data_IF_133084249809
#
_entry.id   IF_133084249809
#
_cell.length_a   1.000
_cell.length_b   1.000
_cell.length_c   1.000
_cell.angle_alpha   90.00
_cell.angle_beta   90.00
_cell.angle_gamma   90.00
#
_symmetry.space_group_name_H-M   'P 1'
#
loop_
_entity.id
_entity.type
_entity.pdbx_description
1 polymer ?
#
# COMPACT_ATOMS: atom_id res chain seq x y z
N UNK A 1 26.79 2.82 -18.20
CA UNK A 1 27.04 1.51 -19.35
C UNK A 1 25.45 1.06 -18.71
N UNK A 2 24.19 0.98 -19.06
CA UNK A 2 23.37 0.15 -18.79
C UNK A 2 23.26 -1.10 -19.27
N UNK A 3 23.16 -1.69 -17.96
CA UNK A 3 23.28 -3.61 -18.56
C UNK A 3 21.62 -4.07 -18.32
N UNK A 4 22.04 -5.47 -19.35
CA UNK A 4 20.52 -6.03 -19.52
C UNK A 4 19.92 -6.46 -18.56
N UNK A 5 20.76 -6.81 -16.82
CA UNK A 5 20.39 -6.87 -15.56
C UNK A 5 19.17 -5.60 -15.38
N UNK A 6 20.02 -4.21 -15.22
CA UNK A 6 19.38 -3.18 -15.10
C UNK A 6 18.04 -3.07 -15.86
N UNK A 7 17.75 -3.35 -17.20
CA UNK A 7 16.56 -3.08 -18.22
C UNK A 7 15.89 -4.61 -17.39
N UNK A 8 15.94 -5.70 -17.21
CA UNK A 8 15.08 -6.58 -16.50
C UNK A 8 14.80 -5.96 -14.87
N UNK A 9 15.39 -5.22 -14.30
CA UNK A 9 14.79 -4.76 -12.64
C UNK A 9 14.02 -3.64 -13.46
N UNK A 10 14.16 -2.55 -14.22
CA UNK A 10 13.28 -1.50 -14.84
C UNK A 10 12.19 -1.85 -15.17
N UNK A 11 11.89 -3.50 -15.95
CA UNK A 11 10.86 -3.87 -16.26
C UNK A 11 9.75 -4.51 -15.16
N UNK A 12 10.56 -5.13 -14.33
CA UNK A 12 9.70 -5.79 -12.81
C UNK A 12 9.41 -4.50 -12.34
N UNK A 13 10.07 -3.29 -12.02
CA UNK A 13 9.52 -2.52 -11.37
C UNK A 13 8.37 -1.74 -12.35
N UNK A 14 8.30 -1.45 -13.16
CA UNK A 14 6.60 -1.32 -14.11
C UNK A 14 5.86 -2.69 -14.08
N UNK A 15 5.84 -3.77 -13.28
CA UNK A 15 5.09 -4.92 -13.66
C UNK A 15 4.53 -5.60 -14.60
N UNK A 16 5.67 -4.88 -15.81
CA UNK A 16 5.54 -6.03 -17.24
C UNK A 16 6.22 -7.24 -17.32
N UNK A 17 6.90 -7.51 -16.60
CA UNK A 17 7.52 -8.63 -16.46
C UNK A 17 7.43 -9.96 -14.99
N UNK A 18 7.20 -11.20 -14.95
CA UNK A 18 6.96 -11.95 -13.61
C UNK A 18 8.03 -11.95 -12.96
N UNK A 19 8.01 -12.23 -11.70
CA UNK A 19 8.98 -12.73 -11.14
C UNK A 19 9.56 -14.14 -11.80
N UNK A 20 8.83 -15.01 -11.91
CA UNK A 20 9.88 -15.71 -12.56
C UNK A 20 10.62 -15.68 -13.94
N UNK A 21 9.92 -14.52 -14.70
CA UNK A 21 10.70 -14.21 -16.01
C UNK A 21 11.63 -13.43 -15.95
N UNK A 22 11.66 -12.88 -14.46
CA UNK A 22 12.88 -12.19 -14.40
C UNK A 22 14.07 -12.96 -13.94
N UNK A 23 13.75 -14.25 -13.05
CA UNK A 23 14.91 -15.14 -12.30
C UNK A 23 15.09 -15.79 -13.63
N UNK A 24 14.30 -16.58 -14.52
CA UNK A 24 14.55 -16.83 -15.25
C UNK A 24 16.04 -16.48 -16.39
N UNK A 25 15.28 -15.25 -16.99
CA UNK A 25 16.43 -14.35 -17.87
C UNK A 25 17.97 -13.65 -16.92
N UNK A 26 17.61 -13.60 -15.62
CA UNK A 26 18.51 -13.34 -14.83
C UNK A 26 19.77 -14.58 -15.04
N UNK A 27 19.03 -15.70 -14.33
CA UNK A 27 20.05 -16.85 -14.77
C UNK A 27 20.46 -17.22 -16.24
N UNK A 28 19.64 -16.86 -17.24
CA UNK A 28 20.53 -17.09 -18.59
C UNK A 28 21.38 -15.86 -18.78
N UNK A 29 21.45 -15.23 -18.26
CA UNK A 29 22.56 -13.66 -18.05
C UNK A 29 23.90 -14.02 -17.14
N UNK A 30 23.81 -15.11 -16.77
CA UNK A 30 25.02 -15.80 -15.68
C UNK A 30 24.35 -15.58 -14.26
N UNK A 31 23.39 -14.86 -13.62
CA UNK A 31 23.17 -14.82 -12.75
C UNK A 31 23.24 -15.45 -11.45
N UNK A 32 23.99 -15.90 -10.54
CA UNK A 32 24.04 -16.89 -9.75
C UNK A 32 22.57 -16.88 -8.85
N UNK A 33 21.95 -17.97 -8.56
CA UNK A 33 20.76 -18.06 -7.65
C UNK A 33 20.59 -17.07 -6.85
N UNK A 34 21.49 -17.01 -5.94
CA UNK A 34 21.65 -16.06 -4.53
C UNK A 34 21.36 -14.49 -5.11
N UNK A 35 22.39 -14.19 -6.54
CA UNK A 35 22.33 -12.75 -6.75
C UNK A 35 20.70 -12.41 -7.79
N UNK A 36 20.35 -13.63 -8.15
CA UNK A 36 18.80 -13.41 -9.19
C UNK A 36 18.25 -13.20 -8.26
N UNK A 37 18.19 -13.71 -7.02
CA UNK A 37 16.84 -13.65 -5.59
C UNK A 37 17.21 -12.03 -5.03
N UNK A 38 18.08 -12.04 -4.42
CA UNK A 38 18.48 -10.44 -3.85
C UNK A 38 17.96 -9.41 -4.94
N UNK A 39 18.25 -9.43 -6.19
CA UNK A 39 18.12 -8.65 -7.51
C UNK A 39 16.50 -8.40 -7.28
N UNK A 40 15.39 -10.02 -7.68
CA UNK A 40 14.23 -9.69 -7.84
C UNK A 40 13.62 -9.79 -6.32
N UNK A 41 14.14 -9.10 -5.43
CA UNK A 41 13.55 -9.12 -4.17
C UNK A 41 13.98 -7.10 -4.08
N UNK A 42 15.01 -7.00 -4.87
CA UNK A 42 14.70 -5.35 -4.59
C UNK A 42 13.96 -4.54 -5.98
N UNK A 43 14.03 -5.39 -7.02
CA UNK A 43 13.16 -5.45 -7.97
C UNK A 43 11.34 -5.47 -8.11
N UNK A 44 10.86 -6.11 -7.32
CA UNK A 44 9.43 -6.64 -7.12
C UNK A 44 9.32 -6.36 -5.74
N UNK A 45 10.18 -5.19 -5.01
CA UNK A 45 9.72 -4.57 -3.63
C UNK A 45 8.36 -4.29 -3.74
N UNK A 46 7.51 -4.08 -2.74
CA UNK A 46 6.39 -3.11 -2.46
C UNK A 46 6.94 -1.59 -2.15
N UNK A 47 7.30 -1.16 -3.52
CA UNK A 47 7.62 0.21 -3.23
C UNK A 47 6.56 1.07 -3.31
N UNK A 48 6.11 2.45 -3.15
CA UNK A 48 4.62 3.47 -2.97
C UNK A 48 4.33 3.55 -4.05
N UNK A 49 3.41 3.26 -4.02
CA UNK A 49 2.79 3.42 -5.83
C UNK A 49 2.20 4.88 -5.88
N UNK A 50 2.98 5.97 -6.18
CA UNK A 50 1.91 6.82 -6.41
C UNK A 50 0.63 7.01 -7.29
N UNK A 51 -0.37 7.62 -6.38
CA UNK A 51 -1.50 7.08 -7.02
C UNK A 51 -2.41 5.90 -6.76
N UNK A 52 -3.33 5.96 -7.77
CA UNK A 52 -4.28 4.65 -7.60
C UNK A 52 -5.91 4.92 -7.34
N UNK A 53 -6.96 4.10 -7.39
CA UNK A 53 -7.98 3.88 -6.59
C UNK A 53 -8.01 3.40 -5.67
N UNK A 54 -8.28 3.19 -4.49
CA UNK A 54 -8.90 2.56 -2.90
C UNK A 54 -10.17 1.85 -3.47
N UNK A 55 -10.51 0.47 -3.41
CA UNK A 55 -11.86 0.05 -3.48
C UNK A 55 -11.92 -0.86 -2.23
N UNK A 56 -13.05 -0.71 -1.43
CA UNK A 56 -13.34 -1.61 -0.48
C UNK A 56 -14.70 -1.91 -0.42
N UNK A 57 -15.41 -2.82 -0.41
CA UNK A 57 -16.91 -3.13 -0.02
C UNK A 57 -17.33 -2.97 1.89
N UNK A 58 -17.80 -2.34 1.67
CA UNK A 58 -18.49 -1.92 3.15
C UNK A 58 -19.68 -1.37 3.29
N UNK A 59 -20.22 -1.86 4.08
CA UNK A 59 -21.52 -2.09 5.07
C UNK A 59 -22.42 -0.18 4.70
N UNK A 60 -23.38 -0.16 4.46
CA UNK A 60 -24.20 0.96 4.34
C UNK A 60 -23.88 2.00 3.73
N UNK A 61 -24.76 3.02 3.48
CA UNK A 61 -24.33 4.09 2.41
C UNK A 61 -25.61 4.57 1.84
N UNK A 62 -26.96 4.54 2.04
CA UNK A 62 -28.22 4.59 2.06
C UNK A 62 -27.95 6.19 1.34
N UNK A 63 -29.25 6.63 0.75
CA UNK A 63 -29.17 8.05 0.40
C UNK A 63 -29.81 9.20 1.37
N UNK A 64 -30.23 8.47 2.63
CA UNK A 64 -30.48 9.05 4.03
C UNK A 64 -29.24 9.17 5.53
N UNK A 65 -28.04 8.50 4.84
CA UNK A 65 -26.81 8.48 5.70
C UNK A 65 -26.62 9.65 5.23
N UNK A 66 -26.16 10.45 6.89
CA UNK A 66 -25.14 11.55 7.38
C UNK A 66 -23.89 11.44 7.07
N UNK A 67 -23.13 12.49 6.63
CA UNK A 67 -21.78 12.72 6.74
C UNK A 67 -21.20 13.32 8.19
N UNK A 68 -22.38 13.93 9.14
CA UNK A 68 -22.43 14.52 10.06
C UNK A 68 -21.65 13.06 11.13
N UNK A 69 -19.81 13.29 11.92
CA UNK A 69 -19.54 12.55 13.18
C UNK A 69 -20.56 11.72 13.90
N UNK A 70 -21.07 13.12 14.10
CA UNK A 70 -22.56 12.81 15.34
C UNK A 70 -23.77 12.47 14.99
N UNK A 71 -23.80 11.85 13.66
CA UNK A 71 -25.09 11.22 13.48
C UNK A 71 -24.87 10.32 12.62
N UNK A 72 -23.71 9.74 12.03
CA UNK A 72 -23.35 8.52 11.41
C UNK A 72 -24.08 7.43 12.06
N UNK A 73 -24.32 6.37 11.35
CA UNK A 73 -24.55 5.16 11.71
C UNK A 73 -24.39 3.66 11.01
N UNK A 74 -23.08 4.08 9.37
CA UNK A 74 -22.70 3.29 9.04
C UNK A 74 -21.47 2.96 9.07
N UNK A 75 -21.34 1.92 8.28
CA UNK A 75 -19.00 2.04 7.59
C UNK A 75 -18.88 2.89 6.30
N UNK A 76 -20.10 2.90 5.72
CA UNK A 76 -19.26 3.99 4.01
C UNK A 76 -19.23 5.45 5.19
N UNK A 77 -19.86 6.01 5.73
CA UNK A 77 -20.03 7.15 6.54
C UNK A 77 -18.94 7.51 7.25
N UNK A 78 -18.57 6.44 7.93
CA UNK A 78 -17.83 6.76 8.96
C UNK A 78 -16.05 6.39 8.79
N UNK A 79 -16.32 5.87 7.23
CA UNK A 79 -14.77 5.40 6.97
C UNK A 79 -14.67 6.73 6.47
N UNK A 80 -15.58 7.32 5.38
CA UNK A 80 -15.77 8.63 4.58
C UNK A 80 -15.26 9.85 5.51
N UNK A 81 -15.94 9.91 6.59
CA UNK A 81 -15.85 11.14 7.75
C UNK A 81 -13.95 11.48 8.07
N UNK A 82 -13.05 10.38 7.88
CA UNK A 82 -11.72 9.71 8.62
C UNK A 82 -11.22 10.96 7.58
N UNK A 83 -12.00 10.65 6.02
CA UNK A 83 -11.07 11.51 5.08
C UNK A 83 -10.88 12.67 5.38
N UNK A 84 -11.49 13.40 6.06
CA UNK A 84 -11.78 14.75 6.19
C UNK A 84 -11.74 15.48 7.56
N UNK A 85 -12.14 14.66 8.93
CA UNK A 85 -12.01 14.69 9.99
C UNK A 85 -10.76 14.17 10.29
N UNK A 86 -10.25 14.48 11.47
CA UNK A 86 -9.22 13.74 12.73
C UNK A 86 -9.59 13.30 13.92
N UNK A 87 -8.95 12.23 14.27
CA UNK A 87 -9.60 12.22 15.97
C UNK A 87 -8.26 12.89 16.91
N UNK A 88 -8.95 13.08 18.28
CA UNK A 88 -7.76 13.53 19.29
C UNK A 88 -7.14 11.80 19.78
N UNK A 89 -7.35 11.13 19.70
CA UNK A 89 -6.53 9.49 19.82
C UNK A 89 -6.67 8.81 18.51
N UNK A 90 -6.07 7.86 17.98
CA UNK A 90 -6.47 6.33 16.97
C UNK A 90 -5.22 5.43 17.71
N UNK A 91 -6.46 4.41 17.43
CA UNK A 91 -6.12 2.72 17.47
C UNK A 91 -5.19 2.50 16.62
N UNK A 92 -3.55 1.90 17.00
CA UNK A 92 -2.76 1.46 16.47
C UNK A 92 -3.34 0.01 15.70
N UNK A 93 -2.65 -0.47 14.75
CA UNK A 93 -2.82 -2.06 13.89
C UNK A 93 -2.34 -2.60 15.77
N UNK A 94 -1.15 -2.61 16.66
CA UNK A 94 -0.83 -3.23 17.58
C UNK A 94 -1.91 -3.06 19.17
N UNK A 95 -3.01 -2.82 18.43
CA UNK A 95 -3.57 -2.47 19.80
C UNK A 95 -3.50 -1.04 20.79
N UNK A 96 -2.53 -0.31 20.07
CA UNK A 96 -2.32 0.63 20.88
C UNK A 96 -3.16 2.06 20.96
N UNK A 97 -2.49 2.86 21.37
CA UNK A 97 -3.23 4.50 21.47
C UNK A 97 -2.18 5.55 20.75
N UNK A 98 -2.27 6.23 19.81
CA UNK A 98 -1.17 7.04 19.24
C UNK A 98 -1.85 8.43 19.57
N UNK A 99 -1.56 9.27 19.87
CA UNK A 99 -2.23 11.24 19.73
C UNK A 99 -2.52 11.63 18.43
N UNK A 100 -3.00 12.21 18.02
CA UNK A 100 -3.59 13.18 16.84
C UNK A 100 -3.00 14.59 17.10
N UNK A 101 -4.68 14.92 17.23
CA UNK A 101 -5.02 16.35 17.65
C UNK A 101 -4.26 16.03 19.21
N UNK A 102 -4.97 15.18 20.54
CA UNK A 102 -4.56 15.44 21.94
C UNK A 102 -2.79 15.81 21.79
N UNK A 103 -2.54 15.91 22.82
CA UNK A 103 -1.19 16.71 23.29
C UNK A 103 -0.82 15.52 24.83
N UNK A 104 -1.44 14.77 25.75
CA UNK A 104 -1.59 14.09 26.44
C UNK A 104 -2.94 13.56 26.89
N UNK A 105 -2.72 12.03 27.13
CA UNK A 105 -4.11 11.51 28.02
C UNK A 105 -3.74 11.46 29.12
N UNK A 106 -4.76 11.53 30.13
CA UNK A 106 -4.69 11.84 31.34
C UNK A 106 -5.16 10.66 32.40
#
# INVERSE_FOLDING_TARGET
MHTELDHLAELAGKGRISRRDFLGRAAALGASAALATTLAGKAFAATPVKGGIIKAGLQGGESTNSLDPALNLSQVTFNFCKQWGEFLVRLTPEGGVENLIAEEIG
#
